data_IF_431245561178
#
_entry.id   IF_431245561178
#
_cell.length_a   1.000
_cell.length_b   1.000
_cell.length_c   1.000
_cell.angle_alpha   90.00
_cell.angle_beta   90.00
_cell.angle_gamma   90.00
#
_symmetry.space_group_name_H-M   'P 1'
#
loop_
_entity.id
_entity.type
_entity.pdbx_description
1 polymer ?
#
# COMPACT_ATOMS: atom_id res chain seq x y z
N UNK A 1 8.01 -70.32 -25.48
CA UNK A 1 7.31 -69.29 -26.25
C UNK A 1 6.64 -68.06 -26.01
N UNK A 2 7.84 -67.09 -25.89
CA UNK A 2 7.22 -65.54 -25.20
C UNK A 2 6.58 -64.95 -26.51
N UNK A 3 5.41 -64.44 -25.67
CA UNK A 3 4.56 -63.42 -26.32
C UNK A 3 5.02 -62.07 -25.44
N UNK A 4 5.44 -61.16 -27.02
CA UNK A 4 6.26 -60.08 -26.85
C UNK A 4 4.84 -59.23 -26.58
N UNK A 5 4.53 -58.01 -25.94
CA UNK A 5 3.67 -57.17 -25.97
C UNK A 5 3.72 -55.93 -27.20
N UNK A 6 2.85 -55.68 -27.80
CA UNK A 6 3.27 -54.63 -28.97
C UNK A 6 3.14 -53.41 -28.58
N UNK A 7 3.63 -52.44 -28.85
CA UNK A 7 4.22 -51.21 -28.60
C UNK A 7 2.68 -50.10 -29.48
N UNK A 8 2.24 -49.91 -28.54
CA UNK A 8 1.08 -48.74 -29.63
C UNK A 8 1.77 -47.48 -29.39
N UNK A 9 1.75 -47.37 -31.02
CA UNK A 9 2.22 -45.92 -31.67
C UNK A 9 1.45 -45.08 -31.11
N UNK A 10 2.45 -43.74 -30.67
CA UNK A 10 1.24 -42.49 -29.92
C UNK A 10 0.24 -41.77 -31.41
N UNK A 11 -0.76 -42.00 -30.77
CA UNK A 11 -1.83 -41.30 -31.64
C UNK A 11 -1.60 -39.68 -32.14
N UNK A 12 -1.37 -39.41 -33.48
CA UNK A 12 -0.86 -37.85 -33.79
C UNK A 12 -2.18 -37.25 -33.84
N UNK A 13 -2.26 -36.73 -32.32
CA UNK A 13 -3.97 -35.66 -32.10
C UNK A 13 -3.65 -34.88 -33.68
N UNK A 14 -3.98 -34.88 -35.10
CA UNK A 14 -4.10 -34.02 -35.73
C UNK A 14 -5.19 -32.97 -35.04
N UNK A 15 -4.60 -32.06 -34.27
CA UNK A 15 -5.11 -30.81 -34.28
C UNK A 15 -5.48 -30.09 -35.37
N UNK A 16 -6.68 -30.19 -35.57
CA UNK A 16 -7.21 -29.79 -36.75
C UNK A 16 -7.14 -27.88 -36.34
N UNK A 17 -6.35 -27.19 -37.12
CA UNK A 17 -6.28 -25.54 -36.76
C UNK A 17 -7.50 -25.12 -37.83
N UNK A 18 -8.00 -24.68 -37.38
CA UNK A 18 -9.24 -23.66 -38.57
C UNK A 18 -8.62 -22.75 -39.30
N UNK A 19 -8.76 -23.52 -40.77
CA UNK A 19 -8.51 -22.56 -41.92
C UNK A 19 -9.03 -21.12 -41.69
N UNK A 20 -8.44 -20.56 -41.42
CA UNK A 20 -8.89 -18.94 -41.32
C UNK A 20 -8.80 -18.28 -42.43
N UNK A 21 -10.26 -18.51 -42.77
CA UNK A 21 -10.87 -17.63 -44.53
C UNK A 21 -10.16 -16.33 -44.16
N UNK A 22 -9.13 -16.25 -45.14
CA UNK A 22 -8.36 -15.33 -45.15
C UNK A 22 -8.84 -13.46 -45.81
N UNK A 23 -10.79 -13.57 -45.48
CA UNK A 23 -11.76 -12.62 -46.02
C UNK A 23 -10.46 -11.41 -45.51
N UNK A 24 -10.05 -10.96 -46.24
CA UNK A 24 -9.29 -9.37 -46.51
C UNK A 24 -10.36 -8.13 -45.72
N UNK A 25 -10.83 -8.01 -44.94
CA UNK A 25 -11.49 -6.95 -43.70
C UNK A 25 -10.51 -5.90 -43.94
N UNK A 26 -10.84 -4.92 -44.69
CA UNK A 26 -9.56 -3.36 -43.85
C UNK A 26 -10.49 -3.35 -42.31
N UNK A 27 -9.49 -3.39 -42.09
CA UNK A 27 -9.55 -2.35 -40.45
C UNK A 27 -9.30 -1.32 -40.15
N UNK A 28 -10.47 -0.75 -39.85
CA UNK A 28 -10.11 0.98 -39.33
C UNK A 28 -9.26 1.49 -37.97
N UNK A 29 -7.95 1.56 -38.50
CA UNK A 29 -7.33 1.60 -36.77
C UNK A 29 -7.68 3.12 -36.35
N UNK A 30 -8.50 3.73 -37.05
CA UNK A 30 -8.92 5.23 -36.28
C UNK A 30 -10.12 4.83 -35.31
N UNK A 31 -10.96 4.08 -35.59
CA UNK A 31 -12.10 3.88 -34.55
C UNK A 31 -11.55 2.59 -33.25
N UNK A 32 -10.27 2.00 -33.78
CA UNK A 32 -9.59 1.31 -32.51
C UNK A 32 -8.98 2.20 -31.88
N UNK A 33 -8.34 3.09 -32.13
CA UNK A 33 -7.74 4.18 -31.01
C UNK A 33 -8.83 5.20 -30.60
N UNK A 34 -9.98 5.62 -31.67
CA UNK A 34 -11.23 6.31 -30.89
C UNK A 34 -11.71 5.67 -29.22
N UNK A 35 -11.11 4.22 -29.77
CA UNK A 35 -12.15 3.53 -28.58
C UNK A 35 -11.56 3.21 -27.14
N UNK A 36 -10.16 3.07 -27.54
CA UNK A 36 -9.29 3.34 -26.42
C UNK A 36 -7.90 3.45 -27.10
N UNK A 37 -7.60 4.92 -26.22
CA UNK A 37 -5.98 5.44 -26.88
C UNK A 37 -4.81 4.55 -26.43
N UNK A 38 -4.61 3.44 -25.52
CA UNK A 38 -3.68 2.69 -25.39
C UNK A 38 -3.23 1.62 -26.70
N UNK A 39 -4.82 1.61 -27.49
CA UNK A 39 -4.14 1.17 -28.55
C UNK A 39 -3.17 1.37 -29.84
N UNK A 40 -3.40 3.02 -29.69
CA UNK A 40 -2.40 3.41 -30.51
C UNK A 40 -1.18 3.41 -30.32
N UNK A 41 -0.63 3.30 -29.17
CA UNK A 41 0.62 3.02 -28.45
C UNK A 41 0.92 1.72 -28.46
N UNK A 42 -0.42 0.20 -28.21
CA UNK A 42 0.09 -0.75 -28.26
C UNK A 42 0.71 -1.08 -30.06
N UNK A 43 -0.14 -0.73 -31.26
CA UNK A 43 0.75 -0.54 -32.69
C UNK A 43 1.35 0.16 -32.59
N UNK A 44 1.95 0.80 -31.78
CA UNK A 44 3.28 1.58 -32.51
C UNK A 44 4.53 0.55 -31.56
N UNK A 45 4.23 -0.29 -30.62
CA UNK A 45 4.99 -1.10 -29.86
C UNK A 45 5.19 -2.16 -30.97
N UNK A 46 4.24 -2.94 -31.48
CA UNK A 46 4.43 -3.54 -32.40
C UNK A 46 4.94 -3.68 -33.77
N UNK A 47 4.86 -2.17 -34.54
CA UNK A 47 5.46 -1.44 -35.45
C UNK A 47 6.78 -1.33 -35.61
N UNK A 48 7.40 -1.38 -34.08
CA UNK A 48 9.17 -0.93 -33.36
C UNK A 48 9.28 -2.54 -33.44
N UNK A 49 8.51 -3.67 -33.46
CA UNK A 49 9.02 -5.01 -33.75
C UNK A 49 9.12 -5.18 -31.82
N UNK A 50 8.70 -4.68 -31.16
CA UNK A 50 8.39 -5.07 -29.33
C UNK A 50 7.50 -6.49 -29.77
N UNK A 51 7.37 -7.41 -29.14
CA UNK A 51 6.85 -8.89 -28.91
C UNK A 51 6.01 -8.19 -28.64
N UNK A 52 4.44 -8.63 -29.31
CA UNK A 52 3.10 -8.68 -28.98
C UNK A 52 2.86 -9.10 -27.40
N UNK A 53 2.85 -9.96 -26.95
CA UNK A 53 2.99 -10.43 -25.14
C UNK A 53 3.47 -9.36 -24.39
N UNK A 54 4.67 -8.39 -24.89
CA UNK A 54 5.64 -7.48 -23.92
C UNK A 54 4.96 -6.35 -23.90
N UNK A 55 3.85 -5.84 -25.44
CA UNK A 55 3.05 -5.13 -25.62
C UNK A 55 1.96 -4.77 -24.86
N UNK A 56 1.02 -5.76 -25.20
CA UNK A 56 -0.25 -5.81 -24.68
C UNK A 56 -0.03 -5.88 -22.81
N UNK A 57 1.22 -6.53 -22.17
CA UNK A 57 1.12 -6.24 -20.73
C UNK A 57 1.62 -4.80 -20.16
N UNK A 58 2.28 -4.24 -21.33
CA UNK A 58 2.23 -2.40 -20.84
C UNK A 58 1.44 -1.98 -20.98
N UNK A 59 0.33 -1.70 -21.71
CA UNK A 59 -1.24 -1.12 -21.76
C UNK A 59 -2.53 -1.82 -21.59
N UNK A 60 -2.46 -3.22 -21.46
CA UNK A 60 -3.42 -3.95 -21.61
C UNK A 60 -3.66 -4.54 -20.01
N UNK A 61 -2.24 -4.49 -19.17
CA UNK A 61 -1.95 -5.35 -17.86
C UNK A 61 -3.14 -4.91 -16.92
N UNK A 62 -3.93 -5.80 -15.74
CA UNK A 62 -5.43 -5.66 -15.09
C UNK A 62 -4.30 -4.81 -14.21
N UNK A 63 -4.30 -3.48 -13.55
CA UNK A 63 -3.94 -2.87 -12.55
C UNK A 63 -3.18 -3.44 -11.49
N UNK A 64 -2.33 -3.50 -10.90
CA UNK A 64 -2.05 -4.08 -9.60
C UNK A 64 -3.33 -4.06 -8.44
N UNK A 65 -3.66 -5.23 -7.75
CA UNK A 65 -4.55 -5.08 -6.77
C UNK A 65 -4.06 -3.59 -6.12
N UNK A 66 -5.35 -2.84 -5.37
CA UNK A 66 -5.23 -1.85 -4.01
C UNK A 66 -3.99 -2.38 -3.19
N UNK A 67 -3.45 -1.73 -2.78
CA UNK A 67 -2.42 -2.23 -1.94
C UNK A 67 -3.22 -2.24 -0.32
N UNK A 68 -2.48 -3.51 0.10
CA UNK A 68 -3.40 -4.18 0.97
C UNK A 68 -3.45 -2.80 2.52
N UNK A 69 -4.66 -2.12 3.10
CA UNK A 69 -4.60 -1.34 3.80
C UNK A 69 -4.18 -1.68 4.67
N UNK A 70 -3.55 -2.88 5.61
CA UNK A 70 -3.16 -3.11 6.42
C UNK A 70 -1.39 -2.73 6.21
N UNK A 71 -1.06 -2.87 5.36
CA UNK A 71 0.41 -2.81 5.12
C UNK A 71 0.70 -0.95 4.78
N UNK A 72 -0.91 -0.20 4.50
CA UNK A 72 -0.51 1.29 4.91
C UNK A 72 -0.83 1.78 6.00
N UNK A 73 -1.78 0.98 6.92
CA UNK A 73 -2.16 1.15 8.68
C UNK A 73 -0.71 1.53 9.08
N UNK A 74 0.24 0.22 8.69
CA UNK A 74 1.43 -0.17 9.56
C UNK A 74 2.59 0.90 9.17
N UNK A 75 2.53 1.29 7.86
CA UNK A 75 3.48 2.05 7.34
C UNK A 75 3.24 3.42 8.02
N UNK A 76 1.54 3.73 8.58
CA UNK A 76 1.50 5.02 8.83
C UNK A 76 1.36 5.08 10.55
N UNK A 77 1.34 4.05 11.05
CA UNK A 77 1.64 3.56 12.56
C UNK A 77 3.26 3.81 12.99
N UNK A 78 3.68 3.19 12.54
CA UNK A 78 5.20 3.71 12.37
C UNK A 78 5.75 4.90 12.21
N UNK A 79 5.30 5.42 11.13
CA UNK A 79 5.42 7.11 11.00
C UNK A 79 5.16 7.82 12.33
N UNK A 80 4.12 7.79 13.00
CA UNK A 80 3.31 8.59 13.68
C UNK A 80 4.48 7.90 14.99
N UNK A 81 4.71 7.01 15.32
CA UNK A 81 5.45 6.38 16.48
C UNK A 81 6.88 7.36 16.29
N UNK A 82 7.62 6.87 15.27
CA UNK A 82 8.88 7.89 14.76
C UNK A 82 8.69 9.68 15.27
N UNK A 83 7.67 10.00 14.87
CA UNK A 83 7.40 11.56 14.80
C UNK A 83 7.28 12.16 16.36
N UNK A 84 6.69 10.88 17.33
CA UNK A 84 6.26 11.21 18.86
C UNK A 84 7.81 11.07 19.34
N UNK A 85 8.84 9.59 19.08
CA UNK A 85 10.25 9.77 19.58
C UNK A 85 11.33 10.89 19.26
N UNK A 86 10.91 11.51 18.06
CA UNK A 86 11.29 12.43 17.54
C UNK A 86 11.41 13.95 18.18
N UNK A 87 10.13 13.87 18.43
CA UNK A 87 9.46 15.17 19.57
C UNK A 87 9.94 14.82 20.95
N UNK A 88 9.47 13.56 21.18
CA UNK A 88 10.71 13.69 22.83
C UNK A 88 11.69 13.52 23.31
N UNK A 89 12.70 13.18 21.66
CA UNK A 89 13.92 13.26 21.85
C UNK A 89 14.21 15.00 21.74
N UNK A 90 13.60 15.97 21.18
CA UNK A 90 13.58 17.37 20.82
C UNK A 90 13.49 17.59 22.41
N UNK A 91 12.61 17.33 23.77
CA UNK A 91 12.05 18.07 24.40
C UNK A 91 13.26 17.58 25.29
N UNK A 92 13.60 16.70 25.48
CA UNK A 92 14.70 15.96 26.44
C UNK A 92 16.03 16.93 25.90
N UNK A 93 16.04 17.27 24.66
CA UNK A 93 17.81 18.23 24.72
C UNK A 93 17.29 19.22 25.72
N UNK A 94 16.32 20.30 26.07
CA UNK A 94 16.27 20.64 26.97
C UNK A 94 16.26 20.20 28.25
N UNK A 95 17.20 21.65 28.93
CA UNK A 95 17.65 21.42 29.94
C UNK A 95 16.44 21.43 31.07
N UNK A 96 15.88 20.24 32.02
CA UNK A 96 15.05 20.02 32.53
C UNK A 96 14.78 20.96 34.02
N UNK A 97 13.88 21.94 33.76
CA UNK A 97 13.65 22.90 35.09
C UNK A 97 13.59 21.81 36.35
N UNK A 98 14.52 22.59 36.87
CA UNK A 98 14.19 21.80 38.17
C UNK A 98 12.73 22.53 39.21
N UNK A 99 11.77 21.73 39.22
CA UNK A 99 10.42 22.22 39.53
C UNK A 99 10.89 22.53 41.47
N UNK A 100 10.97 23.57 41.87
CA UNK A 100 10.99 23.44 42.97
C UNK A 100 9.92 23.03 43.49
N UNK A 101 10.47 22.15 44.98
CA UNK A 101 9.24 21.71 46.20
C UNK A 101 8.53 22.97 45.95
N UNK A 102 6.99 22.72 46.22
CA UNK A 102 6.29 23.86 46.38
C UNK A 102 6.19 23.27 48.17
N UNK A 103 7.13 24.39 48.86
CA UNK A 103 7.31 24.39 50.47
C UNK A 103 5.61 24.83 50.74
N UNK A 104 5.01 24.24 51.37
CA UNK A 104 3.93 24.68 52.04
C UNK A 104 3.92 25.64 52.90
N UNK A 105 4.56 26.68 53.45
CA UNK A 105 4.69 27.32 54.59
C UNK A 105 5.21 28.87 54.20
N UNK A 106 4.99 29.44 53.18
CA UNK A 106 5.04 30.80 53.24
C UNK A 106 3.61 31.39 52.80
N UNK A 107 2.61 31.74 53.74
CA UNK A 107 1.84 32.83 54.20
C UNK A 107 2.73 33.99 53.95
N UNK A 108 2.23 35.16 53.21
CA UNK A 108 2.08 36.46 53.56
C UNK A 108 0.71 36.68 53.98
N UNK A 109 -0.07 37.15 54.76
CA UNK A 109 -0.74 37.77 55.42
C UNK A 109 -1.65 38.60 53.97
N UNK A 110 -3.09 38.17 54.34
CA UNK A 110 -3.82 38.94 53.70
C UNK A 110 -4.01 40.05 52.32
N UNK A 111 -5.19 38.80 50.99
CA UNK A 111 -5.88 39.32 50.52
C UNK A 111 -7.31 38.54 50.08
N UNK A 112 -8.26 39.19 50.60
CA UNK A 112 -9.67 38.10 50.06
C UNK A 112 -9.32 37.75 48.85
N UNK A 113 -9.51 36.44 48.69
CA UNK A 113 -9.66 36.12 47.32
C UNK A 113 -10.42 34.25 47.78
N UNK A 114 -11.55 34.68 47.32
CA UNK A 114 -12.79 33.61 47.97
C UNK A 114 -12.16 32.31 46.77
N UNK A 115 -11.37 31.24 47.61
CA UNK A 115 -11.06 30.24 46.87
C UNK A 115 -11.86 29.59 47.24
N UNK A 116 -12.84 28.61 46.49
CA UNK A 116 -14.06 27.61 46.83
C UNK A 116 -12.80 26.26 47.03
N UNK A 117 -12.99 25.95 47.60
CA UNK A 117 -12.27 24.58 48.25
C UNK A 117 -12.90 23.14 47.44
N UNK A 118 -13.29 23.02 46.27
CA UNK A 118 -13.37 22.08 45.93
C UNK A 118 -12.58 21.10 46.30
N UNK A 119 -12.98 20.06 47.01
CA UNK A 119 -12.66 18.71 47.70
C UNK A 119 -11.98 18.54 46.66
N UNK A 120 -10.64 17.83 46.41
CA UNK A 120 -9.82 17.07 46.31
C UNK A 120 -10.07 15.84 46.34
N UNK A 121 -10.45 14.89 45.54
CA UNK A 121 -10.30 13.21 46.36
C UNK A 121 -9.09 12.38 46.59
N UNK A 122 -8.76 12.37 47.84
CA UNK A 122 -7.02 11.50 48.37
C UNK A 122 -6.15 11.37 47.06
N UNK A 123 -5.57 11.38 46.80
CA UNK A 123 -5.03 10.59 45.54
C UNK A 123 -4.21 9.34 46.81
N UNK A 124 -4.59 7.88 46.34
CA UNK A 124 -4.78 6.87 46.26
C UNK A 124 -3.08 6.72 46.45
N UNK A 125 -1.99 6.35 47.25
CA UNK A 125 -0.44 6.41 47.29
C UNK A 125 -0.17 4.92 46.82
N UNK A 126 0.28 5.05 45.47
CA UNK A 126 1.01 3.67 44.98
C UNK A 126 2.08 2.74 45.60
N UNK A 127 1.91 3.19 47.10
CA UNK A 127 2.97 2.56 47.83
C UNK A 127 2.32 2.05 49.03
N UNK A 128 1.03 1.50 48.92
CA UNK A 128 -0.19 0.75 50.43
C UNK A 128 -0.67 0.05 49.55
#
# INVERSE_FOLDING_TARGET
METTPAIQDPEVNDTTVPSIDNASSTVDLSEIVARDPRAAHFIVDLLAGVEAGEAASRHFSTPPPPPDESLILEAENRGYLRGRNESAAEIMKSPGMYQQPHSPDSSPANSSHESKFMLQPPRRSVWD
#
